data_IF_000505874553
#
_entry.id   IF_000505874553
#
_cell.length_a   1.000
_cell.length_b   1.000
_cell.length_c   1.000
_cell.angle_alpha   90.00
_cell.angle_beta   90.00
_cell.angle_gamma   90.00
#
_symmetry.space_group_name_H-M   'P 1'
#
loop_
_entity.id
_entity.type
_entity.pdbx_description
1 polymer ?
#
# COMPACT_ATOMS: atom_id res chain seq x y z
N UNK A 1 3.66 14.74 -6.67
CA UNK A 1 4.04 13.17 -7.38
C UNK A 1 5.01 12.70 -6.42
N UNK A 2 5.26 12.64 -5.04
CA UNK A 2 5.99 12.46 -3.75
C UNK A 2 6.90 10.83 -4.45
N UNK A 3 7.58 10.65 -4.45
CA UNK A 3 8.77 9.16 -4.47
C UNK A 3 8.73 8.29 -3.36
N UNK A 4 8.12 9.14 -2.02
CA UNK A 4 8.94 9.38 -0.67
C UNK A 4 8.30 8.09 0.68
N UNK A 5 8.75 6.71 0.02
CA UNK A 5 8.20 5.80 1.01
C UNK A 5 9.09 5.34 2.01
N UNK A 6 10.17 6.61 1.95
CA UNK A 6 11.22 6.37 3.51
C UNK A 6 10.87 7.19 4.19
N UNK A 7 9.96 8.13 3.62
CA UNK A 7 9.13 9.46 4.96
C UNK A 7 8.29 8.75 5.82
N UNK A 8 7.38 7.68 4.78
CA UNK A 8 6.33 7.08 5.43
C UNK A 8 6.92 6.39 6.55
N UNK A 9 7.52 5.52 6.17
CA UNK A 9 8.67 4.67 7.30
C UNK A 9 8.96 5.26 8.35
N UNK A 10 9.69 6.52 8.03
CA UNK A 10 10.21 6.84 9.37
C UNK A 10 8.72 8.03 10.35
N UNK A 11 8.14 8.21 9.67
CA UNK A 11 7.02 8.75 10.06
C UNK A 11 6.18 7.53 11.29
N UNK A 12 6.09 6.53 10.84
CA UNK A 12 5.47 5.22 11.73
C UNK A 12 6.63 4.84 12.77
N UNK A 13 7.76 4.76 12.38
CA UNK A 13 8.72 4.53 13.22
C UNK A 13 8.55 5.83 14.87
N UNK A 14 8.48 6.72 14.51
CA UNK A 14 8.72 8.19 15.00
C UNK A 14 7.02 8.06 15.94
N UNK A 15 6.23 7.32 15.28
CA UNK A 15 5.04 7.66 15.88
C UNK A 15 4.78 5.87 17.10
N UNK A 16 6.27 5.31 16.86
CA UNK A 16 6.10 3.85 17.36
C UNK A 16 4.64 3.42 17.36
N UNK A 17 4.75 3.01 15.76
CA UNK A 17 3.25 1.98 15.18
C UNK A 17 3.46 0.78 15.06
N UNK A 18 4.68 0.52 15.03
CA UNK A 18 5.66 -1.03 15.07
C UNK A 18 6.97 -0.61 15.88
N UNK A 19 7.82 -1.78 15.82
CA UNK A 19 8.82 -1.77 16.01
C UNK A 19 9.63 -1.31 14.44
N UNK A 20 10.95 -0.96 14.44
CA UNK A 20 11.44 0.01 13.25
C UNK A 20 11.94 -1.37 12.60
N UNK A 21 12.52 -2.23 12.94
CA UNK A 21 12.64 -3.62 12.61
C UNK A 21 11.66 -4.62 11.19
N UNK A 22 10.58 -4.08 12.09
CA UNK A 22 9.36 -4.25 11.29
C UNK A 22 8.89 -3.84 10.36
N UNK A 23 9.49 -2.28 9.98
CA UNK A 23 9.23 -1.48 8.99
C UNK A 23 10.29 -1.21 7.58
N UNK A 24 9.73 -1.15 6.62
CA UNK A 24 10.72 -0.85 5.27
C UNK A 24 10.05 0.30 4.12
N UNK A 25 10.74 1.17 4.24
CA UNK A 25 10.12 1.65 3.10
C UNK A 25 11.15 1.10 1.88
N UNK A 26 10.37 0.69 0.77
CA UNK A 26 10.49 0.67 -0.53
C UNK A 26 10.05 1.77 -1.73
N UNK A 27 11.25 1.88 -2.34
CA UNK A 27 11.47 3.04 -2.93
C UNK A 27 11.04 2.89 -4.46
N UNK A 28 10.13 3.39 -4.94
CA UNK A 28 9.03 2.84 -6.41
C UNK A 28 9.86 3.50 -7.17
N UNK A 29 10.24 4.48 -7.21
CA UNK A 29 10.61 5.26 -8.44
C UNK A 29 9.25 6.49 -9.08
N UNK A 30 9.30 6.58 -10.20
CA UNK A 30 8.36 7.55 -10.96
C UNK A 30 6.65 7.18 -10.70
N UNK A 31 6.41 6.24 -10.70
CA UNK A 31 5.34 5.14 -11.02
C UNK A 31 4.58 4.55 -9.99
N UNK A 32 3.69 4.86 -9.20
CA UNK A 32 3.46 4.11 -8.10
C UNK A 32 2.75 2.73 -8.30
N UNK A 33 1.81 3.21 -9.13
CA UNK A 33 0.95 2.39 -9.76
C UNK A 33 1.95 0.98 -10.56
N UNK A 34 3.03 1.31 -11.00
CA UNK A 34 3.90 0.08 -11.95
C UNK A 34 4.75 -0.90 -10.42
N UNK A 35 5.24 -0.29 -9.27
CA UNK A 35 5.30 -0.96 -8.47
C UNK A 35 4.07 -1.88 -7.47
N UNK A 36 3.25 -1.85 -7.47
CA UNK A 36 2.33 -2.73 -6.96
C UNK A 36 1.88 -3.38 -8.02
N UNK A 37 1.54 -3.17 -9.44
CA UNK A 37 0.81 -4.14 -10.32
C UNK A 37 1.49 -4.63 -11.50
N UNK A 38 1.95 -3.70 -12.30
CA UNK A 38 2.90 -4.11 -13.46
C UNK A 38 4.18 -5.03 -12.93
N UNK A 39 5.06 -4.56 -12.26
CA UNK A 39 6.58 -5.10 -11.60
C UNK A 39 6.46 -4.42 -10.32
N UNK A 40 5.53 -5.84 -9.43
CA UNK A 40 6.45 -5.80 -7.90
C UNK A 40 6.85 -6.45 -8.01
N UNK A 41 8.20 -6.35 -8.28
CA UNK A 41 9.58 -6.75 -8.02
C UNK A 41 10.37 -6.44 -6.51
N UNK A 42 10.53 -5.31 -6.58
CA UNK A 42 10.88 -4.30 -5.63
C UNK A 42 10.49 -4.85 -4.43
N UNK A 43 8.78 -4.66 -4.58
CA UNK A 43 7.95 -5.47 -2.81
C UNK A 43 8.03 -6.56 -2.67
N UNK A 44 7.76 -7.56 -3.44
CA UNK A 44 7.84 -9.18 -3.56
C UNK A 44 9.35 -9.18 -2.70
N UNK A 45 10.47 -8.43 -3.27
CA UNK A 45 11.70 -9.16 -2.07
C UNK A 45 11.69 -8.71 -1.02
N UNK A 46 10.75 -6.82 -0.79
CA UNK A 46 11.31 -7.01 0.49
C UNK A 46 10.23 -7.59 1.49
N UNK A 47 9.16 -8.40 0.70
CA UNK A 47 8.64 -9.30 1.26
C UNK A 47 9.14 -10.57 2.11
N UNK A 48 9.83 -10.98 1.14
CA UNK A 48 10.87 -12.20 1.10
C UNK A 48 12.08 -12.02 2.23
N UNK A 49 12.40 -10.80 2.69
CA UNK A 49 13.24 -10.63 3.71
C UNK A 49 12.74 -10.51 4.69
N UNK A 50 11.49 -10.14 5.05
CA UNK A 50 10.95 -9.67 6.23
C UNK A 50 10.27 -11.30 6.59
N UNK A 51 9.93 -12.03 5.30
CA UNK A 51 9.41 -13.56 5.96
C UNK A 51 10.55 -14.24 6.26
N UNK A 52 12.03 -14.12 5.71
CA UNK A 52 13.24 -14.55 6.61
C UNK A 52 13.48 -14.06 7.79
N UNK A 53 13.44 -13.01 8.02
CA UNK A 53 13.51 -12.11 9.15
C UNK A 53 12.95 -12.48 10.40
N UNK A 54 11.76 -12.46 10.69
CA UNK A 54 10.54 -12.79 11.06
C UNK A 54 9.59 -14.02 10.71
N UNK A 55 10.40 -15.45 11.18
CA UNK A 55 9.89 -16.75 10.56
C UNK A 55 8.10 -16.81 11.35
N UNK A 56 7.61 -16.19 12.22
CA UNK A 56 6.51 -16.18 12.92
C UNK A 56 5.60 -14.93 12.36
N UNK A 57 5.62 -14.42 11.13
CA UNK A 57 5.30 -13.21 11.09
C UNK A 57 3.36 -14.05 10.11
N UNK A 58 2.73 -13.61 10.39
CA UNK A 58 1.10 -13.93 10.37
C UNK A 58 0.61 -12.57 9.32
N UNK A 59 1.18 -11.71 9.37
CA UNK A 59 0.43 -10.45 8.37
C UNK A 59 1.30 -9.23 7.95
N UNK A 60 1.91 -9.45 6.65
CA UNK A 60 2.26 -8.21 6.14
C UNK A 60 1.09 -7.14 5.33
N UNK A 61 1.93 -5.88 5.63
CA UNK A 61 0.61 -4.37 5.62
C UNK A 61 1.64 -3.78 3.94
N UNK A 62 1.00 -3.37 3.43
CA UNK A 62 1.91 -3.07 1.98
C UNK A 62 0.45 -1.94 1.96
N UNK A 63 1.61 -0.84 1.93
CA UNK A 63 0.92 0.72 1.99
C UNK A 63 1.65 0.92 0.60
N UNK A 64 0.31 1.51 -0.47
CA UNK A 64 1.09 1.78 -1.47
C UNK A 64 0.87 3.51 -1.49
N UNK A 65 1.99 4.08 -2.67
CA UNK A 65 2.24 5.69 -2.36
C UNK A 65 1.31 6.06 -2.86
N UNK A 66 -0.15 6.25 -2.57
CA UNK A 66 -1.35 6.85 -3.07
C UNK A 66 -1.19 7.15 -4.84
N UNK A 67 -2.32 6.62 -5.13
CA UNK A 67 -2.89 7.12 -6.47
C UNK A 67 -4.44 7.14 -6.74
N UNK A 68 -4.77 7.33 -7.83
CA UNK A 68 -6.20 7.42 -8.50
C UNK A 68 -6.98 6.30 -7.84
N UNK A 69 -8.16 6.30 -8.22
CA UNK A 69 -9.17 5.37 -8.47
C UNK A 69 -9.27 4.19 -9.31
N UNK A 70 -7.99 4.03 -10.71
CA UNK A 70 -7.59 2.68 -11.19
C UNK A 70 -6.81 2.23 -10.40
N UNK A 71 -5.98 2.51 -9.15
CA UNK A 71 -5.11 1.69 -8.41
C UNK A 71 -5.16 0.00 -7.96
N UNK A 72 -4.73 -0.59 -8.37
CA UNK A 72 -4.95 -1.90 -7.84
C UNK A 72 -3.64 -2.89 -7.71
N UNK A 73 -3.83 -3.53 -6.58
CA UNK A 73 -2.42 -4.37 -6.20
C UNK A 73 -2.49 -5.82 -7.47
N UNK A 74 -1.31 -6.39 -8.19
CA UNK A 74 -1.32 -7.17 -8.65
C UNK A 74 -1.84 -8.43 -7.66
N UNK A 75 -2.51 -9.49 -8.10
CA UNK A 75 -3.05 -10.54 -7.37
C UNK A 75 -1.46 -11.46 -6.94
N UNK A 76 -0.43 -11.49 -7.66
CA UNK A 76 0.94 -12.18 -6.69
C UNK A 76 1.21 -10.82 -5.77
N UNK A 77 0.99 -9.50 -5.61
CA UNK A 77 1.80 -9.09 -4.78
C UNK A 77 0.71 -8.98 -3.20
N UNK A 78 -0.19 -9.64 -3.45
CA UNK A 78 -1.63 -8.91 -2.38
C UNK A 78 -2.43 -10.03 -2.40
N UNK A 79 -2.66 -10.76 -1.20
CA UNK A 79 -3.91 -11.87 -1.14
C UNK A 79 -5.18 -11.02 -1.23
N UNK A 80 -5.36 -9.71 -0.38
CA UNK A 80 -6.34 -8.93 -0.11
C UNK A 80 -5.98 -7.95 0.23
N UNK A 81 -7.20 -6.86 -0.47
CA UNK A 81 -6.74 -5.55 -1.03
C UNK A 81 -7.78 -4.23 -0.16
N UNK A 82 -7.62 -3.81 0.75
CA UNK A 82 -8.13 -2.51 1.45
C UNK A 82 -7.92 -1.06 0.60
N UNK A 83 -9.19 -0.78 -0.04
CA UNK A 83 -9.07 0.58 -0.46
C UNK A 83 -9.65 1.51 0.67
N UNK A 84 -8.61 2.60 0.65
CA UNK A 84 -9.43 3.58 1.26
C UNK A 84 -9.83 5.16 0.75
N UNK A 85 -10.59 5.54 0.79
CA UNK A 85 -11.29 6.64 0.49
C UNK A 85 -11.63 7.90 1.50
N UNK A 86 -11.40 9.41 1.42
CA UNK A 86 -11.86 10.24 2.48
C UNK A 86 -13.11 11.36 1.97
N UNK A 87 -14.14 11.28 3.15
CA UNK A 87 -15.45 12.26 2.68
C UNK A 87 -14.94 13.85 2.40
N UNK A 88 -13.42 14.02 2.85
CA UNK A 88 -13.07 15.54 2.61
C UNK A 88 -12.88 15.38 0.67
N UNK A 89 -12.66 13.62 0.25
CA UNK A 89 -12.39 13.90 -1.20
C UNK A 89 -13.44 14.21 -2.05
N UNK A 90 -15.00 14.38 -1.44
CA UNK A 90 -15.65 14.77 -2.30
C UNK A 90 -17.49 13.63 -2.34
N UNK A 91 -18.61 14.08 -2.02
CA UNK A 91 -19.86 13.18 -2.50
C UNK A 91 -19.76 12.58 -3.61
N UNK A 92 -19.23 12.87 -4.47
CA UNK A 92 -19.54 11.86 -5.74
C UNK A 92 -18.30 10.82 -6.27
N UNK A 93 -17.06 10.93 -5.15
CA UNK A 93 -16.02 9.66 -5.55
C UNK A 93 -16.75 8.48 -5.27
N UNK A 94 -17.52 7.99 -4.50
CA UNK A 94 -18.13 6.65 -4.55
C UNK A 94 -18.76 6.54 -5.95
N UNK A 95 -19.50 7.61 -6.64
CA UNK A 95 -19.73 7.92 -8.19
C UNK A 95 -18.87 7.37 -8.77
N UNK A 96 -17.97 7.72 -8.73
CA UNK A 96 -17.28 7.88 -10.38
C UNK A 96 -16.50 6.63 -10.20
N UNK A 97 -16.48 5.36 -9.66
CA UNK A 97 -16.18 3.75 -9.38
C UNK A 97 -14.66 3.42 -9.31
N UNK A 98 -14.52 2.86 -10.86
CA UNK A 98 -12.81 2.73 -11.27
C UNK A 98 -12.88 1.15 -10.56
N UNK A 99 -11.78 0.36 -10.60
CA UNK A 99 -11.34 -0.47 -9.91
C UNK A 99 -11.30 -0.61 -8.38
N UNK A 100 -10.60 0.37 -8.43
CA UNK A 100 -10.30 0.31 -6.63
C UNK A 100 -11.38 0.48 -5.80
N UNK A 101 -12.72 0.90 -5.75
CA UNK A 101 -13.62 1.56 -5.65
C UNK A 101 -14.90 -0.23 -5.81
N UNK A 102 -14.31 -0.78 -7.25
CA UNK A 102 -15.15 -1.70 -7.79
C UNK A 102 -14.97 -3.29 -7.09
N UNK A 103 -13.38 -3.39 -6.92
CA UNK A 103 -12.78 -4.61 -6.73
C UNK A 103 -11.91 -4.98 -5.65
N UNK A 104 -11.78 -3.64 -4.81
CA UNK A 104 -11.33 -3.79 -3.54
C UNK A 104 -11.88 -5.30 -2.59
N UNK A 105 -11.19 -5.63 -1.76
CA UNK A 105 -12.03 -6.47 -1.03
C UNK A 105 -12.64 -6.03 0.31
N UNK A 106 -12.25 -4.80 0.43
CA UNK A 106 -13.01 -4.07 1.34
C UNK A 106 -12.79 -2.49 0.58
N UNK A 107 -13.73 -1.87 1.34
CA UNK A 107 -13.65 0.02 0.58
C UNK A 107 -14.12 0.49 2.20
N UNK A 108 -12.71 1.19 2.50
CA UNK A 108 -13.03 2.25 3.82
C UNK A 108 -13.20 3.59 3.16
N UNK A 109 -14.32 4.16 3.63
CA UNK A 109 -14.88 5.61 4.12
C UNK A 109 -14.13 6.31 5.24
N UNK A 110 -13.29 6.37 5.17
CA UNK A 110 -13.04 7.84 6.35
C UNK A 110 -12.82 9.36 6.49
N UNK A 111 -12.73 9.73 7.43
CA UNK A 111 -13.17 11.07 7.25
C UNK A 111 -11.48 11.79 6.95
#
# INVERSE_FOLDING_TARGET
NDIYTKEDAMMLARLQALPEERIVGVETGGCPHTAIREDASINLRAIAELNKKFPDLDIIFIESGGDNLAATFSPDLADLTLYVISVCQGEEIPRKGGPAITRSDFLIINK
#
